data_IF_924531186344
#
_entry.id   IF_924531186344
#
_cell.length_a   1.000
_cell.length_b   1.000
_cell.length_c   1.000
_cell.angle_alpha   90.00
_cell.angle_beta   90.00
_cell.angle_gamma   90.00
#
_symmetry.space_group_name_H-M   'P 1'
#
loop_
_entity.id
_entity.type
_entity.pdbx_description
1 polymer ?
#
# COMPACT_ATOMS: atom_id res chain seq x y z
N UNK A 1 -7.28 25.17 3.65
CA UNK A 1 -5.58 24.29 3.02
C UNK A 1 -5.19 22.66 3.75
N UNK A 2 -4.95 21.82 2.66
CA UNK A 2 -4.49 20.49 2.75
C UNK A 2 -3.42 20.54 3.83
N UNK A 3 -3.57 20.05 5.30
CA UNK A 3 -2.47 19.86 6.57
C UNK A 3 -1.51 18.92 5.94
N UNK A 4 -0.24 19.01 5.48
CA UNK A 4 0.65 18.53 5.61
C UNK A 4 0.74 17.19 6.67
N UNK A 5 0.47 17.33 7.87
CA UNK A 5 0.72 16.76 9.01
C UNK A 5 -0.80 15.11 8.77
N UNK A 6 -1.76 15.87 8.40
CA UNK A 6 -3.05 14.78 7.80
C UNK A 6 -2.68 14.48 7.13
N UNK A 7 -2.62 14.40 5.82
CA UNK A 7 -2.24 13.97 4.43
C UNK A 7 -1.13 13.07 4.71
N UNK A 8 -0.35 13.49 5.53
CA UNK A 8 0.75 11.91 6.12
C UNK A 8 0.62 10.54 6.73
N UNK A 9 -0.77 11.18 7.49
CA UNK A 9 -1.31 10.43 8.68
C UNK A 9 -2.04 9.79 7.76
N UNK A 10 -3.36 10.31 7.51
CA UNK A 10 -3.59 9.18 6.22
C UNK A 10 -3.00 8.18 5.47
N UNK A 11 -2.04 8.82 4.98
CA UNK A 11 -1.16 7.92 3.84
C UNK A 11 -0.97 6.51 4.71
N UNK A 12 -0.29 6.81 5.79
CA UNK A 12 0.35 5.27 6.91
C UNK A 12 -0.93 5.01 7.29
N UNK A 13 -1.96 5.57 8.17
CA UNK A 13 -3.03 4.56 8.16
C UNK A 13 -3.68 3.86 7.12
N UNK A 14 -3.41 4.45 5.79
CA UNK A 14 -3.90 3.44 4.83
C UNK A 14 -2.84 2.60 4.63
N UNK A 15 -1.61 2.73 4.43
CA UNK A 15 -0.85 1.28 4.65
C UNK A 15 -0.93 0.11 5.77
N UNK A 16 -1.50 0.92 6.72
CA UNK A 16 -1.78 -0.19 7.82
C UNK A 16 -2.83 -0.66 8.00
N UNK A 17 -4.17 -0.08 7.31
CA UNK A 17 -5.30 -0.89 6.92
C UNK A 17 -5.28 -1.86 5.41
N UNK A 18 -4.16 -1.75 4.67
CA UNK A 18 -3.48 -2.67 3.57
C UNK A 18 -3.14 -3.72 4.45
N UNK A 19 -2.42 -3.42 5.12
CA UNK A 19 -1.16 -4.76 5.57
C UNK A 19 -2.60 -5.83 6.35
N UNK A 20 -2.97 -5.15 7.42
CA UNK A 20 -4.39 -5.64 8.11
C UNK A 20 -5.19 -6.46 6.72
N UNK A 21 -5.48 -6.05 6.08
CA UNK A 21 -6.54 -6.23 5.20
C UNK A 21 -5.89 -7.85 3.97
N UNK A 22 -4.48 -7.52 4.24
CA UNK A 22 -3.61 -9.20 3.54
C UNK A 22 -3.83 -9.85 3.93
N UNK A 23 -3.17 -9.67 5.52
CA UNK A 23 -3.32 -11.17 6.55
C UNK A 23 -4.97 -11.61 6.37
N UNK A 24 -5.90 -10.66 6.79
CA UNK A 24 -7.51 -11.58 6.87
C UNK A 24 -7.54 -12.21 5.59
N UNK A 25 -7.46 -11.77 4.18
CA UNK A 25 -7.33 -12.35 3.46
C UNK A 25 -6.97 -13.53 2.84
N UNK A 26 -5.57 -13.59 3.52
CA UNK A 26 -4.78 -14.87 3.61
C UNK A 26 -4.62 -15.58 4.78
N UNK A 27 -5.27 -15.30 5.71
CA UNK A 27 -5.21 -16.49 6.97
C UNK A 27 -6.58 -16.67 7.25
N UNK A 28 -7.42 -15.98 7.45
CA UNK A 28 -9.11 -15.76 7.63
C UNK A 28 -10.38 -16.36 6.80
N UNK A 29 -10.29 -17.61 7.21
CA UNK A 29 -11.93 -18.00 6.34
C UNK A 29 -13.33 -17.14 6.83
N UNK A 30 -13.39 -16.54 8.16
CA UNK A 30 -14.32 -15.52 7.82
C UNK A 30 -14.32 -13.94 7.59
N UNK A 31 -15.01 -13.21 6.88
CA UNK A 31 -15.02 -11.98 7.02
C UNK A 31 -14.20 -11.41 5.71
N UNK A 32 -13.78 -12.67 4.81
CA UNK A 32 -12.56 -12.18 3.51
C UNK A 32 -13.51 -11.32 2.89
N UNK A 33 -14.64 -10.71 2.67
CA UNK A 33 -15.43 -9.96 1.76
C UNK A 33 -15.14 -7.88 2.51
N UNK A 34 -15.36 -8.55 4.36
CA UNK A 34 -15.16 -6.67 4.41
C UNK A 34 -13.62 -6.35 4.45
N UNK A 35 -12.27 -7.59 4.44
CA UNK A 35 -11.17 -7.35 4.21
C UNK A 35 -10.48 -7.17 2.86
N UNK A 36 -11.52 -7.41 1.60
CA UNK A 36 -11.39 -7.11 0.26
C UNK A 36 -11.72 -5.65 0.41
N UNK A 37 -12.98 -5.41 0.66
CA UNK A 37 -12.91 -3.82 0.65
C UNK A 37 -12.65 -3.07 1.08
N UNK A 38 -12.34 -3.06 2.72
CA UNK A 38 -11.16 -2.49 3.41
C UNK A 38 -9.98 -2.72 2.75
N UNK A 39 -9.27 -3.37 2.39
CA UNK A 39 -8.22 -3.29 1.34
C UNK A 39 -7.95 -2.29 -0.11
N UNK A 40 -9.22 -2.25 -0.86
CA UNK A 40 -9.18 -1.38 -2.04
C UNK A 40 -9.31 -0.03 -1.53
N UNK A 41 -10.12 0.07 -0.61
CA UNK A 41 -10.13 1.32 0.09
C UNK A 41 -8.82 1.75 0.70
N UNK A 42 -8.38 1.26 1.71
CA UNK A 42 -6.80 1.04 1.92
C UNK A 42 -5.89 2.02 0.46
N UNK A 43 -5.82 0.95 -0.31
CA UNK A 43 -5.26 1.25 -1.59
C UNK A 43 -5.44 2.80 -2.45
N UNK A 44 -6.76 2.98 -2.24
CA UNK A 44 -7.08 4.36 -2.83
C UNK A 44 -6.81 5.57 -1.82
N UNK A 45 -6.87 5.50 -0.73
CA UNK A 45 -6.44 6.08 0.79
C UNK A 45 -4.82 6.32 0.27
N UNK A 46 -3.95 5.17 0.26
CA UNK A 46 -2.58 5.63 -0.03
C UNK A 46 -2.40 6.17 -1.46
N UNK A 47 -2.71 6.23 -2.72
CA UNK A 47 -2.57 6.92 -3.93
C UNK A 47 -2.69 8.00 -3.89
N UNK A 48 -4.16 8.14 -3.56
CA UNK A 48 -4.37 9.69 -3.10
C UNK A 48 -3.70 10.65 -2.47
N UNK A 49 -3.20 10.24 -0.85
CA UNK A 49 -2.53 11.02 0.06
C UNK A 49 -1.26 10.80 -0.29
N UNK A 50 -0.72 9.89 -1.55
CA UNK A 50 0.98 9.51 -1.57
C UNK A 50 0.92 10.64 -2.95
N UNK A 51 -0.03 10.85 -3.89
CA UNK A 51 0.16 12.12 -4.81
C UNK A 51 -0.18 13.33 -4.34
N UNK A 52 -0.96 13.44 -3.41
CA UNK A 52 -1.46 14.90 -2.68
C UNK A 52 -0.13 15.31 -1.73
N UNK A 53 0.62 14.54 -1.32
CA UNK A 53 1.89 14.66 -0.38
C UNK A 53 3.22 14.80 -1.60
N UNK A 54 3.20 14.41 -2.57
CA UNK A 54 4.12 14.97 -3.53
C UNK A 54 4.13 16.34 -4.33
N UNK A 55 2.62 16.60 -4.51
CA UNK A 55 2.29 18.16 -4.73
C UNK A 55 2.36 18.75 -3.81
N UNK A 56 2.13 18.57 -2.48
CA UNK A 56 2.35 19.36 -1.19
C UNK A 56 4.18 19.86 -0.88
N UNK A 57 5.32 18.60 -1.27
CA UNK A 57 6.25 18.94 -1.10
C UNK A 57 7.19 19.84 -2.65
N UNK A 58 6.21 20.07 -3.54
CA UNK A 58 6.77 20.46 -4.78
C UNK A 58 7.50 19.77 -5.37
N UNK A 59 7.78 18.67 -5.18
CA UNK A 59 9.07 18.06 -6.04
C UNK A 59 9.13 17.51 -7.44
N UNK A 60 7.97 17.67 -7.92
CA UNK A 60 6.87 17.43 -8.91
C UNK A 60 7.35 15.43 -8.72
N UNK A 61 8.21 14.64 -9.99
CA UNK A 61 7.94 13.55 -9.91
C UNK A 61 9.11 12.67 -10.19
N UNK A 62 9.88 12.55 -9.20
CA UNK A 62 10.93 11.82 -8.70
C UNK A 62 10.91 10.56 -8.99
N UNK A 63 11.98 9.90 -9.53
CA UNK A 63 12.02 8.32 -10.03
C UNK A 63 11.18 7.70 -8.46
N UNK A 64 12.22 7.65 -7.14
CA UNK A 64 11.27 6.99 -5.93
C UNK A 64 10.19 7.34 -6.12
N UNK A 65 9.12 8.85 -6.43
CA UNK A 65 7.67 8.06 -6.07
C UNK A 65 7.40 7.84 -7.49
N UNK A 66 8.23 7.59 -8.41
CA UNK A 66 7.76 6.22 -9.40
C UNK A 66 7.50 5.14 -9.03
N UNK A 67 8.47 4.63 -8.58
CA UNK A 67 9.18 3.49 -7.84
C UNK A 67 7.82 3.13 -6.72
N UNK A 68 7.52 4.04 -5.89
CA UNK A 68 6.50 3.45 -4.48
C UNK A 68 5.28 3.64 -5.35
N UNK A 69 4.69 4.27 -6.80
CA UNK A 69 3.52 4.44 -7.44
C UNK A 69 3.43 2.62 -8.04
N UNK A 70 4.39 2.26 -8.47
CA UNK A 70 4.48 1.30 -9.09
C UNK A 70 4.11 -0.23 -8.06
N UNK A 71 4.95 -0.10 -7.28
CA UNK A 71 4.93 -0.91 -6.31
C UNK A 71 3.40 -1.15 -5.36
N UNK A 72 3.02 0.25 -5.28
CA UNK A 72 1.61 0.03 -4.92
C UNK A 72 0.31 -1.04 -5.75
N UNK A 73 0.64 -0.61 -7.11
CA UNK A 73 -0.21 -1.00 -8.07
C UNK A 73 0.12 -2.51 -8.33
N UNK A 74 1.23 -2.78 -8.04
CA UNK A 74 1.18 -4.26 -8.68
C UNK A 74 0.97 -4.80 -6.35
N UNK A 75 0.95 -4.10 -5.94
CA UNK A 75 0.59 -4.99 -4.17
C UNK A 75 -1.52 -5.32 -4.70
N UNK A 76 -1.51 -3.73 -5.25
CA UNK A 76 -3.37 -4.19 -5.50
C UNK A 76 -3.15 -5.51 -6.54
N UNK A 77 -2.82 -5.81 -7.76
CA UNK A 77 -2.86 -6.69 -8.71
C UNK A 77 -2.99 -8.13 -7.69
N UNK A 78 -1.39 -8.36 -6.61
CA UNK A 78 -1.37 -9.42 -6.50
C UNK A 78 -1.93 -9.83 -5.26
N UNK A 79 -2.98 -8.78 -4.66
CA UNK A 79 -4.25 -8.71 -3.65
C UNK A 79 -5.29 -9.60 -4.46
N UNK A 80 -5.38 -8.97 -5.52
CA UNK A 80 -6.91 -9.73 -6.42
C UNK A 80 -6.41 -11.27 -6.81
N UNK A 81 -4.83 -11.16 -6.65
CA UNK A 81 -4.63 -12.90 -7.53
C UNK A 81 -4.50 -13.87 -6.44
N UNK A 82 -4.36 -13.20 -4.85
CA UNK A 82 -4.83 -13.80 -3.69
C UNK A 82 -5.90 -14.00 -3.37
N UNK A 83 -6.54 -13.68 -3.01
CA UNK A 83 -8.27 -13.48 -3.12
C UNK A 83 -8.72 -14.64 -4.13
N UNK A 84 -8.44 -14.18 -5.39
CA UNK A 84 -9.01 -15.25 -5.94
C UNK A 84 -8.36 -16.80 -5.61
N UNK A 85 -7.39 -17.27 -4.77
CA UNK A 85 -7.42 -18.28 -4.09
C UNK A 85 -6.44 -18.88 -5.41
N UNK A 86 -5.82 -17.84 -6.22
CA UNK A 86 -4.70 -18.91 -7.45
C UNK A 86 -2.98 -18.90 -6.59
N UNK A 87 -3.24 -18.16 -5.33
CA UNK A 87 -1.65 -18.35 -4.69
C UNK A 87 -2.00 -19.75 -4.16
N UNK A 88 -1.10 -20.78 -4.15
CA UNK A 88 -0.97 -21.67 -2.59
C UNK A 88 0.19 -21.64 -1.83
N UNK A 89 0.78 -20.22 -1.40
CA UNK A 89 1.66 -19.70 -0.61
C UNK A 89 1.12 -18.72 -0.07
N UNK A 90 -0.16 -18.44 1.17
CA UNK A 90 0.21 -17.49 1.64
C UNK A 90 0.76 -16.44 1.96
N UNK A 91 1.78 -17.57 2.82
CA UNK A 91 2.74 -16.68 3.57
C UNK A 91 3.96 -16.73 2.94
N UNK A 92 4.37 -16.93 2.07
CA UNK A 92 5.52 -16.18 1.46
C UNK A 92 4.65 -15.08 0.75
N UNK A 93 3.89 -15.19 0.17
CA UNK A 93 3.25 -13.70 -0.19
C UNK A 93 2.93 -12.59 0.87
N UNK A 94 2.94 -12.92 2.09
CA UNK A 94 2.91 -12.16 3.09
C UNK A 94 4.05 -11.32 3.72
N UNK A 95 5.29 -12.43 3.51
CA UNK A 95 6.54 -11.95 3.55
C UNK A 95 7.13 -11.09 2.47
N UNK A 96 6.97 -11.35 1.56
CA UNK A 96 7.01 -10.17 0.59
C UNK A 96 6.41 -9.22 0.26
N UNK A 97 5.24 -8.65 0.60
CA UNK A 97 4.00 -7.72 1.32
C UNK A 97 5.08 -7.01 2.23
N UNK A 98 5.70 -7.71 3.12
CA UNK A 98 5.85 -6.97 4.08
C UNK A 98 7.72 -6.35 3.75
N UNK A 99 8.17 -6.90 3.18
CA UNK A 99 9.66 -6.74 2.34
C UNK A 99 9.49 -5.49 1.17
N UNK A 100 8.65 -5.99 0.39
CA UNK A 100 8.48 -4.47 -0.70
C UNK A 100 7.51 -3.15 -0.05
N UNK A 101 6.99 -3.26 1.18
CA UNK A 101 6.40 -1.96 2.36
C UNK A 101 7.51 -1.48 2.95
N UNK A 102 8.42 -2.30 3.36
CA UNK A 102 9.65 -2.18 4.00
C UNK A 102 10.70 -1.65 3.27
N UNK A 103 10.76 -1.67 1.53
CA UNK A 103 11.80 -1.34 0.97
C UNK A 103 10.85 0.16 0.56
N UNK A 104 9.81 0.50 0.13
CA UNK A 104 9.39 1.18 -0.07
C UNK A 104 9.59 2.58 1.05
N UNK A 105 9.06 2.01 2.62
CA UNK A 105 9.30 3.03 3.27
C UNK A 105 11.03 3.47 3.38
N UNK A 106 11.53 2.13 3.41
CA UNK A 106 13.30 3.33 3.10
C UNK A 106 13.76 3.85 1.89
N UNK A 107 13.42 3.35 0.99
CA UNK A 107 13.38 4.93 -0.69
C UNK A 107 12.55 6.11 0.38
N UNK A 108 11.32 5.98 1.03
CA UNK A 108 11.28 7.11 1.73
C UNK A 108 12.19 7.88 2.10
N UNK A 109 12.92 7.64 3.20
CA UNK A 109 13.92 8.03 4.31
C UNK A 109 14.74 8.65 3.07
N UNK A 110 15.50 8.17 2.08
CA UNK A 110 16.72 8.25 1.76
C UNK A 110 16.17 9.10 -0.08
N UNK A 111 15.07 9.17 -0.25
CA UNK A 111 14.58 10.33 -0.99
C UNK A 111 15.77 10.22 -2.26
N UNK A 112 16.23 9.05 -2.53
CA UNK A 112 17.04 9.17 -3.89
C UNK A 112 16.59 9.89 -5.26
N UNK A 113 17.07 11.35 -5.43
CA UNK A 113 17.07 11.88 -6.45
C UNK A 113 15.72 11.64 -7.45
#
# INVERSE_FOLDING_TARGET
MLNYSLVKTLHIVGVFMLISSIVIICYSDSNRFVARVTGNVAMFVILITGLALTVLLHIGFPFWVQVKLAIWLLLTIAVLFVSAKKLRLPTVFYLIVLLVVSGATFLAILKPG
#
